data_IF_775517181743
#
_entry.id   IF_775517181743
#
_cell.length_a   1.000
_cell.length_b   1.000
_cell.length_c   1.000
_cell.angle_alpha   90.00
_cell.angle_beta   90.00
_cell.angle_gamma   90.00
#
_symmetry.space_group_name_H-M   'P 1'
#
loop_
_entity.id
_entity.type
_entity.pdbx_description
1 polymer ?
#
# COMPACT_ATOMS: atom_id res chain seq x y z
N UNK A 1 31.62 5.36 28.58
CA UNK A 1 31.98 5.55 26.84
C UNK A 1 32.30 4.59 26.74
N UNK A 2 34.36 4.59 26.89
CA UNK A 2 35.10 3.65 27.12
C UNK A 2 34.71 2.03 26.89
N UNK A 3 34.10 1.62 27.63
CA UNK A 3 34.13 -0.32 28.27
C UNK A 3 32.77 -0.30 27.60
N UNK A 4 31.54 0.50 26.94
CA UNK A 4 30.40 0.22 26.11
C UNK A 4 30.87 -0.25 24.73
N UNK A 5 31.84 0.67 24.12
CA UNK A 5 32.83 0.34 22.90
C UNK A 5 33.24 -1.08 22.53
N UNK A 6 33.91 -1.46 23.47
CA UNK A 6 34.67 -3.13 23.83
C UNK A 6 33.50 -4.07 24.29
N UNK A 7 32.49 -3.47 24.92
CA UNK A 7 31.16 -4.62 24.94
C UNK A 7 31.07 -5.11 23.28
N UNK A 8 30.49 -3.77 22.66
CA UNK A 8 29.75 -4.09 21.07
C UNK A 8 30.79 -4.41 20.48
N UNK A 9 32.32 -4.84 20.37
CA UNK A 9 32.93 -5.21 19.71
C UNK A 9 32.75 -6.83 20.31
N UNK A 10 33.67 -7.08 21.29
CA UNK A 10 32.77 -8.53 21.96
C UNK A 10 31.68 -9.57 21.22
N UNK A 11 30.53 -8.59 21.38
CA UNK A 11 29.36 -8.84 20.28
C UNK A 11 29.49 -9.14 18.84
N UNK A 12 30.12 -8.35 18.39
CA UNK A 12 30.40 -8.67 16.75
C UNK A 12 30.78 -9.83 16.79
N UNK A 13 32.07 -9.77 17.16
CA UNK A 13 32.96 -11.40 17.12
C UNK A 13 32.35 -12.25 17.66
N UNK A 14 31.54 -12.61 18.78
CA UNK A 14 30.60 -13.73 19.25
C UNK A 14 29.48 -14.16 17.79
N UNK A 15 28.95 -12.79 17.45
CA UNK A 15 28.20 -13.04 16.23
C UNK A 15 28.83 -14.08 14.54
N UNK A 16 30.05 -13.48 14.84
CA UNK A 16 30.86 -13.53 13.79
C UNK A 16 31.20 -15.51 14.11
N UNK A 17 31.32 -15.69 15.08
CA UNK A 17 31.64 -17.63 15.45
C UNK A 17 30.19 -18.17 15.81
N UNK A 18 29.24 -17.77 16.42
CA UNK A 18 28.00 -18.52 16.96
C UNK A 18 27.09 -18.75 15.30
N UNK A 19 26.96 -17.18 14.45
CA UNK A 19 25.90 -17.47 13.40
C UNK A 19 26.57 -19.04 12.47
N UNK A 20 27.85 -18.91 11.74
CA UNK A 20 28.47 -20.56 11.08
C UNK A 20 28.26 -21.41 11.75
N UNK A 21 28.78 -21.72 13.27
CA UNK A 21 28.72 -23.11 14.15
C UNK A 21 27.42 -23.48 13.99
N UNK A 22 25.71 -22.58 13.97
CA UNK A 22 24.82 -22.72 13.86
C UNK A 22 24.41 -23.45 12.92
N UNK A 23 24.53 -21.93 11.74
CA UNK A 23 23.91 -22.46 10.70
C UNK A 23 23.87 -23.28 9.82
N UNK A 24 25.16 -24.10 9.65
CA UNK A 24 25.87 -24.98 8.98
C UNK A 24 25.22 -26.49 9.52
N UNK A 25 24.96 -26.72 10.74
CA UNK A 25 24.09 -28.27 11.46
C UNK A 25 22.73 -28.06 11.20
N UNK A 26 22.32 -26.72 11.08
CA UNK A 26 20.55 -26.69 10.58
C UNK A 26 20.24 -26.82 9.09
N UNK A 27 21.47 -25.74 8.47
CA UNK A 27 21.23 -26.42 7.36
C UNK A 27 21.65 -27.71 6.77
N UNK A 28 22.56 -28.67 6.69
CA UNK A 28 23.05 -29.70 6.94
C UNK A 28 21.57 -31.22 7.47
N UNK A 29 21.29 -30.64 9.22
CA UNK A 29 20.21 -31.38 9.55
C UNK A 29 18.54 -31.00 8.34
N UNK A 30 18.58 -29.88 8.00
CA UNK A 30 17.47 -29.55 6.66
C UNK A 30 17.55 -30.49 5.96
N UNK A 31 18.69 -30.38 4.83
CA UNK A 31 19.17 -31.22 3.80
C UNK A 31 18.57 -32.58 3.91
N UNK A 32 19.56 -33.10 5.46
CA UNK A 32 19.06 -34.59 5.44
C UNK A 32 18.01 -35.07 6.10
N UNK A 33 17.09 -34.03 6.43
CA UNK A 33 16.12 -34.32 7.73
C UNK A 33 14.65 -34.31 7.32
N UNK A 34 14.95 -32.97 6.78
CA UNK A 34 13.52 -32.23 6.72
C UNK A 34 13.39 -31.69 5.00
N UNK A 35 14.15 -31.28 4.50
CA UNK A 35 13.98 -31.24 2.56
C UNK A 35 13.06 -32.77 2.37
N UNK A 36 13.99 -34.11 2.38
CA UNK A 36 12.85 -35.16 1.78
C UNK A 36 11.60 -35.39 1.98
N UNK A 37 11.45 -34.82 3.77
CA UNK A 37 9.91 -35.36 3.89
C UNK A 37 8.71 -34.04 3.36
N UNK A 38 9.03 -32.96 2.57
CA UNK A 38 8.84 -32.33 1.90
C UNK A 38 8.21 -32.69 0.50
N UNK A 39 6.98 -33.17 -0.28
CA UNK A 39 7.00 -33.63 -1.44
C UNK A 39 7.46 -32.61 -2.54
N UNK A 40 7.89 -33.08 -3.75
CA UNK A 40 8.27 -32.46 -4.95
C UNK A 40 8.00 -31.41 -5.63
N UNK A 41 6.48 -31.22 -4.99
CA UNK A 41 5.22 -30.40 -5.17
C UNK A 41 5.60 -29.15 -4.42
N UNK A 42 6.62 -28.87 -3.24
CA UNK A 42 6.85 -27.63 -2.33
C UNK A 42 8.04 -27.05 -3.53
N UNK A 43 7.91 -25.98 -4.48
CA UNK A 43 8.39 -25.37 -4.74
C UNK A 43 9.86 -24.95 -4.09
N UNK A 44 10.80 -25.05 -4.85
CA UNK A 44 11.93 -24.50 -3.90
C UNK A 44 11.78 -23.60 -3.41
N UNK A 45 11.19 -22.46 -3.64
CA UNK A 45 11.35 -21.18 -3.09
C UNK A 45 10.56 -21.19 -1.79
N UNK A 46 9.34 -22.05 -1.46
CA UNK A 46 8.77 -22.06 -0.52
C UNK A 46 9.44 -22.72 0.52
N UNK A 47 10.18 -23.96 0.27
CA UNK A 47 11.23 -24.53 0.99
C UNK A 47 12.57 -23.68 1.54
N UNK A 48 13.03 -22.78 0.87
CA UNK A 48 13.66 -21.81 1.12
C UNK A 48 13.32 -20.46 1.97
N UNK A 49 12.12 -20.13 1.42
CA UNK A 49 11.01 -19.63 2.56
C UNK A 49 10.85 -19.77 4.40
N UNK A 50 10.64 -21.23 4.08
CA UNK A 50 10.47 -21.93 5.33
C UNK A 50 11.46 -21.77 6.38
N UNK A 51 12.68 -22.01 5.74
CA UNK A 51 14.25 -22.46 6.37
C UNK A 51 14.82 -21.40 6.67
N UNK A 52 14.37 -20.05 5.68
CA UNK A 52 14.39 -18.95 6.34
C UNK A 52 13.72 -18.34 7.48
N UNK A 53 12.45 -18.59 7.60
CA UNK A 53 11.92 -18.30 9.17
C UNK A 53 12.17 -19.10 9.80
N UNK A 54 12.51 -20.35 10.01
CA UNK A 54 13.16 -20.98 10.78
C UNK A 54 14.46 -20.37 11.38
N UNK A 55 15.51 -20.30 10.47
CA UNK A 55 16.73 -19.84 11.07
C UNK A 55 16.53 -18.40 11.71
N UNK A 56 15.78 -17.44 10.99
CA UNK A 56 15.52 -16.17 11.91
C UNK A 56 14.51 -16.27 13.28
N UNK A 57 13.89 -17.18 13.22
CA UNK A 57 13.21 -17.53 14.67
C UNK A 57 14.42 -18.37 16.04
N UNK A 58 15.44 -18.98 15.29
CA UNK A 58 16.18 -19.42 16.23
C UNK A 58 17.15 -18.44 16.33
N UNK A 59 17.88 -17.82 15.09
CA UNK A 59 18.37 -16.63 15.57
C UNK A 59 18.25 -15.95 16.74
N UNK A 60 16.74 -15.39 16.57
CA UNK A 60 16.14 -14.46 17.26
C UNK A 60 15.85 -14.81 19.19
N UNK A 61 15.47 -16.27 19.37
CA UNK A 61 15.71 -16.84 20.42
C UNK A 61 16.80 -17.09 21.26
N UNK A 62 17.92 -17.41 20.13
CA UNK A 62 19.54 -17.33 21.19
C UNK A 62 20.43 -16.30 21.26
N UNK A 63 20.05 -15.29 20.16
CA UNK A 63 20.48 -14.11 20.79
C UNK A 63 19.69 -13.16 21.83
N UNK A 64 18.24 -13.24 22.08
CA UNK A 64 17.73 -12.74 22.91
C UNK A 64 18.23 -13.78 24.60
N UNK A 65 18.62 -14.59 24.45
CA UNK A 65 18.96 -15.14 25.53
C UNK A 65 20.40 -15.52 26.33
N UNK A 66 21.12 -14.94 25.02
CA UNK A 66 22.65 -15.25 25.37
C UNK A 66 22.84 -13.36 25.41
N UNK A 67 22.13 -12.13 25.00
CA UNK A 67 22.31 -10.73 25.25
C UNK A 67 21.39 -10.42 25.59
N UNK A 68 21.24 -9.72 26.54
CA UNK A 68 19.65 -9.21 27.15
C UNK A 68 20.22 -7.59 27.25
N UNK A 69 21.42 -6.93 26.98
CA UNK A 69 21.82 -5.84 27.69
C UNK A 69 21.81 -5.05 26.27
N UNK A 70 21.78 -5.48 24.71
CA UNK A 70 22.17 -4.32 23.63
C UNK A 70 21.86 -3.27 23.24
N UNK A 71 22.64 -2.04 23.22
CA UNK A 71 21.46 -0.75 21.97
C UNK A 71 22.68 -0.41 21.18
N UNK A 72 21.95 0.47 20.59
CA UNK A 72 22.58 0.78 19.10
C UNK A 72 24.21 1.73 18.88
N UNK A 73 24.32 1.40 17.42
CA UNK A 73 25.51 2.02 16.98
C UNK A 73 26.13 1.46 15.44
N UNK A 74 26.71 0.29 15.80
CA UNK A 74 27.80 -0.15 14.93
C UNK A 74 27.41 -0.93 13.59
N UNK A 75 25.97 -1.57 13.38
CA UNK A 75 25.68 -2.49 12.70
C UNK A 75 25.68 -1.93 11.19
N UNK A 76 25.16 -0.58 10.89
CA UNK A 76 25.07 -0.07 9.41
C UNK A 76 26.77 -0.35 8.71
N UNK A 77 27.84 -0.17 9.83
CA UNK A 77 29.07 -0.35 8.97
C UNK A 77 29.79 -1.40 8.91
N UNK A 78 29.12 -2.10 10.18
CA UNK A 78 29.30 -3.96 10.04
C UNK A 78 28.62 -4.18 8.67
N UNK A 79 27.79 -4.30 8.62
CA UNK A 79 26.63 -4.44 7.57
C UNK A 79 27.15 -4.20 6.19
N UNK A 80 27.89 -3.00 6.24
CA UNK A 80 28.76 -2.56 5.15
C UNK A 80 29.75 -3.52 4.81
N UNK A 81 30.66 -3.85 5.72
CA UNK A 81 32.03 -4.42 5.67
C UNK A 81 31.70 -6.06 5.49
N UNK A 82 30.71 -6.52 5.65
CA UNK A 82 30.05 -7.60 5.53
C UNK A 82 29.86 -7.93 3.61
N UNK A 83 28.98 -6.81 3.53
CA UNK A 83 28.84 -7.12 1.73
C UNK A 83 30.50 -6.49 1.30
N UNK A 84 31.43 -5.65 1.49
CA UNK A 84 32.08 -5.42 1.16
C UNK A 84 33.21 -7.39 0.79
N UNK A 85 33.22 -7.90 2.31
CA UNK A 85 34.01 -8.85 2.38
C UNK A 85 33.47 -10.24 1.47
N UNK A 86 31.87 -10.25 1.38
CA UNK A 86 31.42 -11.48 0.75
C UNK A 86 31.57 -10.60 -0.81
N UNK A 87 31.27 -9.87 -1.48
CA UNK A 87 31.58 -9.63 -3.18
C UNK A 87 33.43 -10.05 -3.08
N UNK A 88 34.34 -9.27 -2.43
CA UNK A 88 35.87 -9.86 -2.36
C UNK A 88 35.94 -11.50 -2.13
N UNK A 89 35.57 -11.82 -1.51
CA UNK A 89 35.47 -13.63 -1.39
C UNK A 89 34.96 -14.19 -2.40
N UNK A 90 33.68 -13.60 -3.39
CA UNK A 90 32.76 -14.01 -4.32
C UNK A 90 33.47 -14.07 -5.18
N UNK A 91 34.13 -13.07 -5.70
CA UNK A 91 35.35 -12.69 -6.69
C UNK A 91 36.41 -13.36 -7.08
N UNK A 92 37.27 -13.88 -5.54
CA UNK A 92 38.46 -14.94 -5.52
C UNK A 92 37.76 -15.91 -5.95
N UNK A 93 36.35 -16.67 -5.60
CA UNK A 93 36.22 -17.56 -5.51
C UNK A 93 35.53 -18.15 -6.97
N UNK A 94 35.08 -17.64 -7.53
CA UNK A 94 34.51 -16.97 -8.92
C UNK A 94 36.11 -17.47 -10.12
N UNK A 95 37.03 -16.52 -9.66
CA UNK A 95 38.59 -16.39 -10.23
C UNK A 95 39.15 -17.77 -10.22
N UNK A 96 39.10 -18.35 -9.09
CA UNK A 96 39.63 -19.83 -9.22
C UNK A 96 38.72 -21.04 -9.56
N UNK A 97 37.92 -21.15 -9.54
CA UNK A 97 37.22 -21.34 -10.65
C UNK A 97 36.98 -21.99 -12.01
N UNK A 98 37.33 -20.48 -12.68
CA UNK A 98 37.63 -20.29 -13.62
C UNK A 98 39.43 -19.95 -14.10
N UNK A 99 40.19 -20.02 -13.23
CA UNK A 99 41.50 -20.77 -13.26
C UNK A 99 41.89 -21.91 -13.59
N UNK A 100 40.83 -22.81 -12.79
CA UNK A 100 41.05 -24.27 -13.41
C UNK A 100 40.16 -24.98 -14.23
N UNK A 101 39.41 -24.12 -14.82
CA UNK A 101 38.63 -24.86 -16.07
C UNK A 101 37.04 -25.25 -15.32
N UNK A 102 37.09 -25.31 -14.67
CA UNK A 102 35.78 -26.08 -13.69
C UNK A 102 34.46 -25.32 -13.73
N UNK A 103 34.47 -25.40 -15.22
CA UNK A 103 33.29 -24.27 -15.52
C UNK A 103 31.70 -25.16 -15.27
N UNK A 104 31.54 -26.40 -15.49
CA UNK A 104 30.43 -26.89 -14.68
C UNK A 104 30.20 -26.61 -13.38
N UNK A 105 31.12 -26.81 -12.19
CA UNK A 105 31.06 -26.23 -10.91
C UNK A 105 30.65 -24.91 -10.49
N UNK A 106 31.36 -23.88 -11.59
CA UNK A 106 30.87 -22.77 -11.39
C UNK A 106 29.37 -22.39 -12.12
N UNK A 107 29.30 -23.04 -13.38
CA UNK A 107 27.40 -22.80 -13.65
C UNK A 107 26.71 -23.35 -12.44
N UNK A 108 27.24 -24.34 -11.90
CA UNK A 108 25.90 -24.87 -10.11
C UNK A 108 26.19 -24.04 -9.60
N UNK A 109 27.08 -23.15 -9.01
CA UNK A 109 27.75 -22.41 -8.39
C UNK A 109 26.81 -21.44 -8.70
N UNK A 110 27.20 -20.58 -9.95
CA UNK A 110 25.93 -19.53 -10.06
C UNK A 110 24.22 -19.45 -10.05
N UNK A 111 23.94 -20.82 -10.47
CA UNK A 111 22.44 -21.37 -10.32
C UNK A 111 22.54 -21.79 -8.81
N UNK A 112 23.15 -22.09 -7.60
CA UNK A 112 22.47 -22.12 -6.05
C UNK A 112 23.11 -21.23 -5.68
N UNK A 113 23.63 -19.78 -6.36
CA UNK A 113 23.99 -18.72 -5.93
C UNK A 113 22.96 -17.63 -6.25
N UNK A 114 22.11 -17.50 -7.26
CA UNK A 114 21.53 -16.32 -8.00
C UNK A 114 20.06 -16.29 -7.01
N UNK A 115 20.14 -17.34 -6.28
CA UNK A 115 18.53 -17.43 -4.91
C UNK A 115 18.98 -16.61 -3.82
N UNK A 116 20.19 -17.76 -3.13
CA UNK A 116 20.48 -17.63 -1.66
C UNK A 116 21.40 -16.81 -1.69
N UNK A 117 22.20 -16.17 -2.74
CA UNK A 117 23.06 -14.79 -2.58
C UNK A 117 22.04 -13.68 -2.28
N UNK A 118 21.21 -13.21 -3.44
CA UNK A 118 20.01 -12.49 -3.26
C UNK A 118 19.18 -12.28 -1.72
N UNK A 119 19.52 -13.47 -1.23
CA UNK A 119 18.43 -13.29 0.20
C UNK A 119 19.55 -13.54 1.05
N UNK A 120 20.90 -13.41 1.15
CA UNK A 120 21.95 -13.73 2.29
C UNK A 120 21.85 -12.18 1.60
N UNK A 121 22.45 -11.68 0.51
CA UNK A 121 23.15 -9.55 0.95
C UNK A 121 21.34 -9.38 0.96
N UNK A 122 20.37 -9.47 1.44
CA UNK A 122 18.81 -9.01 1.65
C UNK A 122 19.22 -9.02 3.24
N UNK A 123 19.53 -10.44 3.71
CA UNK A 123 19.67 -10.17 5.35
C UNK A 123 21.09 -9.60 5.58
N UNK A 124 22.10 -9.28 4.82
CA UNK A 124 22.95 -8.42 5.70
C UNK A 124 22.57 -7.03 5.70
N UNK A 125 21.87 -6.88 4.08
CA UNK A 125 21.41 -5.08 4.53
C UNK A 125 20.76 -4.50 5.09
N UNK A 126 19.72 -5.75 5.33
CA UNK A 126 18.29 -5.21 6.31
C UNK A 126 18.91 -5.73 7.58
N UNK A 127 19.45 -6.82 7.65
CA UNK A 127 19.49 -7.25 9.00
C UNK A 127 20.11 -6.48 10.88
N UNK A 128 21.07 -5.68 10.11
CA UNK A 128 21.23 -4.51 11.02
C UNK A 128 20.02 -3.86 11.25
N UNK A 129 18.72 -3.36 10.65
CA UNK A 129 17.56 -3.04 11.06
C UNK A 129 16.82 -3.56 11.79
N UNK A 130 16.96 -5.13 11.45
CA UNK A 130 16.44 -6.42 12.55
C UNK A 130 16.72 -6.16 13.93
N UNK A 131 18.13 -5.21 14.07
CA UNK A 131 18.36 -5.32 15.95
C UNK A 131 18.79 -3.98 16.21
N UNK A 132 17.63 -3.19 15.92
CA UNK A 132 17.57 -1.47 16.70
C UNK A 132 16.55 -1.59 17.75
N UNK A 133 17.05 -0.84 18.42
CA UNK A 133 16.56 -0.73 20.31
C UNK A 133 15.97 0.64 19.43
N UNK A 134 14.40 1.16 19.88
CA UNK A 134 14.21 2.85 20.27
C UNK A 134 14.49 2.89 21.86
N UNK A 135 14.29 4.45 21.88
CA UNK A 135 14.59 4.66 23.80
C UNK A 135 12.97 4.13 24.11
N UNK A 136 11.98 3.79 23.52
CA UNK A 136 10.76 2.96 24.09
C UNK A 136 10.89 1.52 24.18
N UNK A 137 11.75 0.70 23.61
CA UNK A 137 11.89 -0.45 23.82
C UNK A 137 12.35 -1.32 22.49
N UNK A 138 12.56 -2.60 22.71
CA UNK A 138 12.82 -3.28 21.81
C UNK A 138 11.45 -3.36 20.25
N UNK A 139 11.70 -2.48 19.27
CA UNK A 139 11.09 -2.36 18.46
C UNK A 139 10.56 -4.39 17.62
N UNK A 140 9.21 -4.70 18.44
CA UNK A 140 8.86 -6.01 17.40
C UNK A 140 8.84 -5.32 15.89
N UNK A 141 9.76 -6.08 15.31
CA UNK A 141 9.72 -5.48 13.89
C UNK A 141 8.62 -6.09 13.08
N UNK A 142 7.70 -7.31 13.73
CA UNK A 142 6.37 -7.82 13.12
C UNK A 142 5.50 -6.93 13.72
N UNK A 143 5.59 -5.86 14.65
CA UNK A 143 4.48 -4.87 15.01
C UNK A 143 4.64 -3.96 13.50
N UNK A 144 5.70 -3.50 13.21
CA UNK A 144 6.47 -2.74 12.02
C UNK A 144 5.88 -2.72 10.56
N UNK A 145 5.24 -1.36 9.96
CA UNK A 145 4.87 -2.09 8.58
C UNK A 145 5.43 -2.70 8.06
N UNK A 146 7.10 -2.55 7.87
CA UNK A 146 8.15 -3.39 6.89
C UNK A 146 7.85 -5.12 7.40
N UNK A 147 7.88 -5.23 8.78
CA UNK A 147 8.21 -6.53 9.10
C UNK A 147 6.50 -7.63 8.92
N UNK A 148 5.57 -6.06 9.02
CA UNK A 148 4.14 -6.84 8.76
C UNK A 148 4.18 -7.44 7.47
N UNK A 149 4.93 -6.58 6.25
CA UNK A 149 4.90 -6.56 4.75
C UNK A 149 5.81 -7.94 4.50
N UNK A 150 7.17 -8.47 5.30
CA UNK A 150 7.87 -9.19 5.32
C UNK A 150 7.37 -10.56 5.52
N UNK A 151 6.43 -10.80 6.70
CA UNK A 151 5.75 -11.58 7.06
C UNK A 151 4.36 -11.95 6.88
N UNK A 152 3.31 -11.01 6.78
CA UNK A 152 1.54 -11.30 6.24
C UNK A 152 1.27 -11.09 5.06
N UNK A 153 2.23 -9.58 4.44
CA UNK A 153 1.86 -9.17 2.94
C UNK A 153 2.65 -9.94 1.97
N UNK A 154 3.28 -11.10 2.56
CA UNK A 154 4.10 -11.94 1.60
C UNK A 154 3.29 -13.35 1.11
N UNK A 155 2.19 -13.59 2.58
CA UNK A 155 1.20 -14.52 2.05
C UNK A 155 0.46 -14.16 0.71
N UNK A 156 -0.21 -15.79 0.15
CA UNK A 156 -1.12 -15.49 -0.66
C UNK A 156 -2.70 -14.94 -0.07
N UNK A 157 -3.44 -14.39 -0.78
CA UNK A 157 -4.28 -13.54 -0.52
C UNK A 157 -5.30 -14.55 0.67
N UNK A 158 -5.49 -15.77 -0.10
CA UNK A 158 -6.53 -16.76 0.81
C UNK A 158 -6.23 -17.02 2.30
N UNK A 159 -4.45 -16.54 2.23
CA UNK A 159 -3.77 -16.96 3.67
C UNK A 159 -3.80 -16.01 4.67
N UNK A 160 -4.07 -14.42 4.01
CA UNK A 160 -3.96 -13.37 4.51
C UNK A 160 -5.39 -13.10 5.17
N UNK A 161 -6.24 -13.09 4.49
CA UNK A 161 -7.98 -13.39 4.78
C UNK A 161 -8.17 -14.27 5.62
N UNK A 162 -7.93 -15.53 5.99
CA UNK A 162 -7.88 -16.53 6.58
C UNK A 162 -6.98 -15.96 8.49
N UNK A 163 -5.92 -15.36 8.05
CA UNK A 163 -5.12 -14.34 9.18
C UNK A 163 -5.87 -13.54 9.67
N UNK A 164 -6.52 -12.66 9.08
CA UNK A 164 -7.25 -11.63 9.61
C UNK A 164 -8.69 -12.33 10.40
N UNK A 165 -9.52 -12.88 9.75
CA UNK A 165 -10.42 -13.72 10.27
C UNK A 165 -10.09 -14.41 11.90
N UNK A 166 -8.77 -15.25 12.27
CA UNK A 166 -8.60 -15.54 12.75
C UNK A 166 -8.37 -14.68 14.33
N UNK A 167 -7.96 -13.27 13.81
CA UNK A 167 -7.60 -11.88 14.70
C UNK A 167 -9.49 -11.00 14.76
N UNK A 168 -10.06 -11.66 14.49
CA UNK A 168 -11.64 -11.49 14.81
C UNK A 168 -11.96 -10.33 13.10
N UNK A 169 -11.63 -10.69 12.39
CA UNK A 169 -11.88 -9.23 11.37
C UNK A 169 -13.53 -10.38 10.89
N UNK A 170 -14.58 -8.79 10.21
CA UNK A 170 -15.47 -9.79 9.52
C UNK A 170 -14.82 -9.86 7.78
N UNK A 171 -14.65 -10.29 7.16
CA UNK A 171 -14.59 -10.13 5.48
C UNK A 171 -15.33 -11.36 5.01
N UNK A 172 -15.68 -10.65 4.00
CA UNK A 172 -17.05 -11.25 3.01
C UNK A 172 -16.25 -12.36 2.26
N UNK A 173 -17.00 -13.37 1.26
CA UNK A 173 -16.69 -13.84 0.40
C UNK A 173 -15.91 -13.46 -1.32
N UNK A 174 -14.97 -14.11 -1.84
CA UNK A 174 -14.24 -13.08 -2.79
C UNK A 174 -13.12 -11.91 -2.80
N UNK A 175 -13.05 -11.77 -1.27
CA UNK A 175 -12.24 -10.65 -1.05
C UNK A 175 -10.49 -10.76 -1.17
N UNK A 176 -9.85 -9.93 -2.14
CA UNK A 176 -8.74 -10.37 -2.34
C UNK A 176 -7.98 -9.27 -1.77
N UNK A 177 -6.55 -9.93 -1.15
CA UNK A 177 -5.59 -9.03 -0.91
C UNK A 177 -4.82 -9.12 -1.09
N UNK A 178 -3.93 -8.08 -2.21
CA UNK A 178 -2.98 -8.34 -2.95
C UNK A 178 -1.60 -8.11 -2.47
N UNK A 179 -0.78 -9.23 -2.94
CA UNK A 179 0.45 -9.49 -2.48
C UNK A 179 1.26 -7.84 -1.26
N UNK A 180 2.24 -7.99 -0.85
CA UNK A 180 2.65 -6.96 0.35
C UNK A 180 1.82 -5.85 1.09
N UNK A 181 0.45 -6.24 1.07
CA UNK A 181 -0.59 -5.54 1.09
C UNK A 181 -0.99 -5.73 3.10
N UNK A 182 -0.89 -4.55 3.28
CA UNK A 182 -1.51 -5.15 5.15
C UNK A 182 -2.56 -4.06 5.71
N UNK A 183 -3.23 -4.55 6.42
CA UNK A 183 -4.06 -4.29 7.20
C UNK A 183 -3.79 -4.20 8.97
N UNK A 184 -3.30 -3.41 9.37
CA UNK A 184 -3.12 -2.49 10.32
C UNK A 184 -4.10 -2.20 11.03
N UNK A 185 -5.06 -2.84 11.88
CA UNK A 185 -6.04 -2.13 11.91
C UNK A 185 -7.11 -3.44 13.23
N UNK A 186 -7.23 -2.21 14.25
CA UNK A 186 -8.09 -3.12 15.46
C UNK A 186 -9.41 -3.79 15.04
N UNK A 187 -10.42 -3.34 14.38
CA UNK A 187 -11.55 -3.63 13.52
C UNK A 187 -11.46 -3.19 12.22
N UNK A 188 -11.64 -4.66 11.73
CA UNK A 188 -11.80 -4.80 10.11
C UNK A 188 -13.01 -5.33 10.04
N UNK A 189 -14.02 -4.57 8.94
CA UNK A 189 -14.77 -5.20 8.41
C UNK A 189 -14.88 -4.56 6.89
N UNK A 190 -14.83 -5.92 5.99
CA UNK A 190 -14.79 -6.04 4.37
C UNK A 190 -15.56 -6.74 4.00
N UNK A 191 -16.44 -5.76 3.04
CA UNK A 191 -17.59 -6.92 2.32
C UNK A 191 -17.39 -7.85 1.34
N UNK A 192 -18.19 -8.34 0.18
CA UNK A 192 -17.54 -9.07 -0.23
C UNK A 192 -17.48 -8.27 -1.90
N UNK A 193 -15.90 -9.33 -2.17
CA UNK A 193 -15.49 -9.33 -3.36
C UNK A 193 -14.98 -7.58 -3.59
N UNK A 194 -14.37 -7.53 -2.31
CA UNK A 194 -13.54 -6.32 -2.51
C UNK A 194 -12.17 -6.74 -3.16
N UNK A 195 -11.78 -6.21 -3.37
CA UNK A 195 -10.12 -5.83 -4.12
C UNK A 195 -9.40 -5.14 -3.83
N UNK A 196 -8.07 -5.23 -2.84
CA UNK A 196 -6.98 -4.68 -2.45
C UNK A 196 -5.72 -4.65 -2.86
N UNK A 197 -5.33 -3.90 -4.26
CA UNK A 197 -4.05 -4.37 -4.71
C UNK A 197 -2.87 -4.15 -4.00
N UNK A 198 -2.06 -4.34 -4.73
CA UNK A 198 -0.45 -4.85 -4.44
C UNK A 198 0.20 -3.61 -3.70
N UNK A 199 0.64 -3.95 -2.31
CA UNK A 199 1.61 -2.89 -1.76
C UNK A 199 0.59 -1.73 -0.64
N UNK A 200 -0.53 -1.96 -0.85
CA UNK A 200 -1.38 -1.30 0.01
C UNK A 200 -0.96 -1.28 1.54
N UNK A 201 -0.88 0.02 1.99
CA UNK A 201 -0.82 0.02 3.41
C UNK A 201 -2.42 0.28 4.47
N UNK A 202 -3.01 -0.35 4.65
CA UNK A 202 -4.08 0.51 5.53
C UNK A 202 -3.94 0.27 7.21
N UNK A 203 -3.64 1.35 7.45
CA UNK A 203 -3.51 1.77 8.97
C UNK A 203 -4.71 2.72 10.00
N UNK A 204 -5.83 2.17 11.22
CA UNK A 204 -6.75 2.35 11.11
C UNK A 204 -7.18 1.82 12.48
N UNK A 205 -8.32 2.56 13.67
CA UNK A 205 -8.72 1.95 14.55
C UNK A 205 -9.63 0.89 14.10
N UNK A 206 -10.59 1.51 12.98
CA UNK A 206 -11.88 0.82 12.61
C UNK A 206 -11.24 1.17 10.77
N UNK A 207 -11.62 0.14 9.93
CA UNK A 207 -11.72 -0.43 8.45
C UNK A 207 -13.07 -0.75 8.00
N UNK A 208 -13.54 -0.14 7.81
CA UNK A 208 -14.99 -0.63 7.10
C UNK A 208 -14.94 -0.16 5.32
N UNK A 209 -14.80 -1.44 4.35
CA UNK A 209 -14.73 -1.43 3.28
C UNK A 209 -16.32 -2.27 2.88
N UNK A 210 -17.39 -1.20 1.56
CA UNK A 210 -18.40 -2.05 1.30
C UNK A 210 -18.11 -2.78 0.09
N UNK A 211 -18.80 -3.74 -0.16
CA UNK A 211 -18.81 -5.00 -1.35
C UNK A 211 -18.08 -4.15 -2.67
N UNK A 212 -17.50 -4.99 -3.09
CA UNK A 212 -17.18 -4.41 -4.60
C UNK A 212 -16.36 -3.69 -4.72
N UNK A 213 -15.77 -3.06 -3.60
CA UNK A 213 -15.18 -1.53 -3.69
C UNK A 213 -13.23 -2.42 -3.75
N UNK A 214 -12.90 -1.48 -4.94
CA UNK A 214 -11.72 -1.99 -5.30
C UNK A 214 -10.72 -0.65 -5.00
N UNK A 215 -8.99 -1.12 -4.81
CA UNK A 215 -8.04 -0.45 -4.44
C UNK A 215 -6.78 -0.78 -5.47
N UNK A 216 -6.41 0.82 -6.30
CA UNK A 216 -5.21 -0.11 -6.85
C UNK A 216 -4.06 -0.27 -6.31
N UNK A 217 -2.78 -0.58 -6.71
CA UNK A 217 -1.30 -0.64 -6.30
C UNK A 217 -0.68 0.58 -5.63
N UNK A 218 -0.17 0.17 -4.26
CA UNK A 218 0.41 1.89 -3.60
C UNK A 218 -0.18 2.36 -3.00
N UNK A 219 -1.69 2.04 -2.73
CA UNK A 219 -2.59 2.74 -1.89
C UNK A 219 -2.21 2.77 -0.37
N UNK A 220 -1.73 4.37 0.28
CA UNK A 220 -1.56 4.23 1.80
C UNK A 220 -2.93 4.86 2.35
N UNK A 221 -3.08 4.26 3.52
CA UNK A 221 -4.15 4.88 4.47
C UNK A 221 -3.74 4.97 5.40
N UNK A 222 -3.49 6.10 6.42
CA UNK A 222 -3.22 6.06 7.49
C UNK A 222 -3.76 6.97 8.20
N UNK A 223 -5.00 6.36 9.00
CA UNK A 223 -6.02 7.87 9.81
C UNK A 223 -6.79 7.22 11.11
N UNK A 224 -7.66 7.84 11.70
CA UNK A 224 -8.37 7.01 13.01
C UNK A 224 -9.38 6.38 12.58
N UNK A 225 -10.24 6.38 11.52
CA UNK A 225 -11.70 5.83 10.92
C UNK A 225 -11.25 5.65 9.66
N UNK A 226 -11.33 4.89 9.10
CA UNK A 226 -11.47 4.78 7.34
C UNK A 226 -13.21 3.43 7.20
N UNK A 227 -13.65 4.66 6.54
CA UNK A 227 -15.56 4.07 6.00
C UNK A 227 -14.95 4.36 4.44
N UNK A 228 -15.50 3.15 3.77
CA UNK A 228 -15.34 3.19 2.26
C UNK A 228 -16.79 2.32 1.74
N UNK A 229 -17.94 3.21 1.67
CA UNK A 229 -18.90 2.50 0.94
C UNK A 229 -19.44 1.40 0.02
N UNK A 230 -19.85 0.97 -0.93
CA UNK A 230 -19.81 -0.04 -2.17
C UNK A 230 -19.74 0.57 -3.58
N UNK A 231 -19.10 -0.37 -4.10
CA UNK A 231 -18.40 -0.11 -5.32
C UNK A 231 -17.45 1.29 -5.54
N UNK A 232 -16.82 1.65 -4.36
CA UNK A 232 -15.56 3.05 -4.53
C UNK A 232 -14.70 2.23 -5.23
N UNK A 233 -14.38 2.87 -6.10
CA UNK A 233 -12.66 2.70 -6.91
C UNK A 233 -11.46 4.33 -6.28
N UNK A 234 -10.65 3.45 -5.79
CA UNK A 234 -9.57 4.21 -5.03
C UNK A 234 -8.41 3.66 -6.20
N UNK A 235 -8.06 4.80 -6.73
CA UNK A 235 -7.17 4.07 -7.71
C UNK A 235 -5.42 4.41 -7.30
N UNK A 236 -4.49 4.09 -7.80
CA UNK A 236 -3.21 3.42 -7.73
C UNK A 236 -2.75 5.16 -6.57
N UNK A 237 -1.43 4.66 -6.22
CA UNK A 237 -0.93 5.58 -5.21
C UNK A 237 -1.45 6.40 -4.50
N UNK A 238 -2.64 6.76 -4.67
CA UNK A 238 -3.27 7.41 -3.20
C UNK A 238 -2.62 7.30 -2.17
N UNK A 239 -2.89 8.29 -1.58
CA UNK A 239 -2.05 8.99 0.23
C UNK A 239 -3.34 9.68 0.18
N UNK A 240 -4.11 8.52 1.57
CA UNK A 240 -4.91 9.26 2.92
C UNK A 240 -4.04 8.90 4.09
N UNK A 241 -3.49 10.40 4.70
CA UNK A 241 -3.03 10.57 5.54
C UNK A 241 -2.56 11.52 6.29
N UNK A 242 -2.18 11.93 7.46
CA UNK A 242 -1.44 12.92 7.70
C UNK A 242 -1.22 13.15 9.34
N UNK A 243 -1.22 14.25 9.77
CA UNK A 243 -1.13 14.09 11.38
C UNK A 243 -2.42 13.54 12.06
N UNK A 244 -2.05 12.32 12.76
CA UNK A 244 -3.25 11.63 13.59
C UNK A 244 -4.06 12.27 14.72
N UNK A 245 -5.26 12.31 14.92
CA UNK A 245 -6.10 13.13 15.58
C UNK A 245 -7.36 11.80 16.11
N UNK A 246 -7.82 12.31 17.02
CA UNK A 246 -9.48 11.84 17.44
C UNK A 246 -10.28 11.84 16.04
N UNK A 247 -9.88 13.08 15.58
CA UNK A 247 -10.90 13.60 14.58
C UNK A 247 -10.73 13.18 13.02
N UNK A 248 -9.63 12.57 12.73
CA UNK A 248 -9.23 11.81 11.71
C UNK A 248 -10.10 11.21 11.14
N UNK A 249 -10.63 10.97 10.09
CA UNK A 249 -12.25 10.17 9.57
C UNK A 249 -12.22 10.68 8.28
N UNK A 250 -11.91 9.39 7.74
CA UNK A 250 -12.51 9.67 5.94
C UNK A 250 -13.48 8.87 6.03
N UNK A 251 -14.40 9.03 4.92
CA UNK A 251 -16.05 8.50 4.86
C UNK A 251 -16.12 8.59 3.30
N UNK A 252 -16.16 8.07 2.56
CA UNK A 252 -16.20 8.08 1.12
C UNK A 252 -17.44 7.16 0.78
N UNK A 253 -18.64 7.49 0.29
CA UNK A 253 -19.91 7.02 -0.13
C UNK A 253 -19.74 6.35 -1.46
N UNK A 254 -20.66 5.86 -1.62
CA UNK A 254 -21.09 4.49 -2.39
C UNK A 254 -20.85 5.30 -3.76
N UNK A 255 -20.27 4.37 -5.18
CA UNK A 255 -20.27 4.23 -6.52
C UNK A 255 -18.90 5.93 -6.79
N UNK A 256 -18.56 5.87 -5.71
CA UNK A 256 -17.08 7.17 -5.57
C UNK A 256 -15.93 6.84 -6.34
N UNK A 257 -15.23 7.39 -7.01
CA UNK A 257 -13.93 7.34 -7.52
C UNK A 257 -13.24 8.27 -7.21
N UNK A 258 -12.04 7.71 -6.42
CA UNK A 258 -10.33 8.55 -6.46
C UNK A 258 -9.48 8.01 -7.80
N UNK A 259 -8.95 8.85 -8.08
CA UNK A 259 -8.29 8.28 -9.24
C UNK A 259 -6.33 9.20 -8.34
N UNK A 260 -5.52 8.23 -9.93
CA UNK A 260 -4.46 8.25 -8.92
C UNK A 260 -3.75 9.13 -9.18
N UNK A 261 -2.48 8.84 -7.36
CA UNK A 261 -1.66 10.12 -7.20
C UNK A 261 -2.38 11.82 -6.46
N UNK A 262 -3.51 11.21 -5.67
CA UNK A 262 -4.55 12.03 -4.90
C UNK A 262 -3.62 11.69 -3.57
N UNK A 263 -3.77 13.03 -3.02
CA UNK A 263 -3.78 13.02 -1.82
C UNK A 263 -4.74 14.19 -0.66
N UNK A 264 -5.16 13.25 0.20
CA UNK A 264 -6.12 13.39 1.23
C UNK A 264 -5.86 13.63 2.54
N UNK A 265 -5.22 14.64 3.11
CA UNK A 265 -4.62 14.88 4.35
C UNK A 265 -6.05 14.96 5.48
N UNK A 266 -6.79 13.58 6.27
CA UNK A 266 -8.10 13.97 7.05
C UNK A 266 -7.05 14.03 8.88
N UNK A 267 -6.56 15.43 8.85
CA UNK A 267 -6.23 15.63 10.23
C UNK A 267 -7.53 16.14 11.20
N UNK A 268 -8.81 16.86 10.55
CA UNK A 268 -9.90 16.61 10.81
C UNK A 268 -10.81 15.98 9.37
N UNK A 269 -12.07 15.62 9.58
CA UNK A 269 -13.12 14.63 8.86
C UNK A 269 -12.63 15.36 7.47
N UNK A 270 -12.83 14.29 6.19
CA UNK A 270 -12.96 14.66 5.05
C UNK A 270 -13.89 13.56 5.01
N UNK A 271 -15.70 14.23 4.33
CA UNK A 271 -16.64 13.18 4.22
C UNK A 271 -16.38 13.60 2.78
N UNK A 272 -16.72 12.47 1.90
CA UNK A 272 -17.31 12.15 0.30
C UNK A 272 -18.42 11.82 0.09
N UNK A 273 -19.77 12.58 -0.25
CA UNK A 273 -20.87 11.73 -0.45
C UNK A 273 -20.90 11.07 -1.64
N UNK A 274 -22.08 10.09 -2.45
CA UNK A 274 -22.14 9.15 -3.23
C UNK A 274 -21.64 9.63 -4.59
N UNK A 275 -21.39 8.49 -4.93
CA UNK A 275 -21.09 8.96 -6.87
C UNK A 275 -20.07 9.93 -7.26
N UNK A 276 -19.40 10.78 -6.02
CA UNK A 276 -17.97 11.64 -6.31
C UNK A 276 -17.01 11.03 -7.06
N UNK A 277 -16.92 11.55 -7.92
CA UNK A 277 -15.68 11.73 -9.23
C UNK A 277 -14.32 12.32 -8.46
N UNK A 278 -13.54 12.29 -7.89
CA UNK A 278 -11.86 12.74 -7.39
C UNK A 278 -11.40 12.96 -8.68
N UNK A 279 -10.88 13.90 -9.64
CA UNK A 279 -9.45 13.23 -10.33
C UNK A 279 -8.11 13.23 -10.44
N UNK A 280 -7.53 12.82 -10.99
CA UNK A 280 -5.84 12.44 -10.55
C UNK A 280 -5.28 13.72 -10.05
N UNK A 281 -4.26 13.69 -9.24
CA UNK A 281 -3.28 14.20 -8.44
C UNK A 281 -4.00 15.22 -7.51
N UNK A 282 -5.32 15.42 -6.98
CA UNK A 282 -6.05 16.33 -6.33
C UNK A 282 -5.59 16.32 -5.05
N UNK A 283 -5.88 17.63 -4.01
CA UNK A 283 -4.91 17.61 -3.09
C UNK A 283 -5.92 18.08 -1.97
N UNK A 284 -6.48 17.49 -1.10
CA UNK A 284 -7.66 17.79 0.14
C UNK A 284 -6.66 18.13 1.12
N UNK A 285 -6.65 19.10 2.26
CA UNK A 285 -5.94 19.38 3.40
C UNK A 285 -7.06 19.83 4.09
N UNK A 286 -7.51 19.13 5.28
CA UNK A 286 -8.11 19.52 6.17
C UNK A 286 -7.41 20.57 7.57
N UNK A 287 -6.14 21.00 7.45
CA UNK A 287 -5.25 21.95 8.47
C UNK A 287 -4.45 22.46 7.09
N UNK A 288 -3.71 23.39 8.34
CA UNK A 288 -2.91 24.58 6.91
C UNK A 288 -1.88 25.33 8.35
N UNK A 289 -1.20 25.13 8.88
CA UNK A 289 -0.63 25.48 10.08
C UNK A 289 0.91 25.30 9.72
N UNK A 290 1.79 26.21 9.79
CA UNK A 290 3.23 25.43 10.34
C UNK A 290 4.23 27.02 10.97
N UNK A 291 3.92 28.36 10.87
CA UNK A 291 4.33 29.60 11.54
C UNK A 291 3.80 29.36 13.20
N UNK A 292 4.99 30.19 13.82
CA UNK A 292 4.12 29.83 15.42
C UNK A 292 2.62 30.85 16.07
N UNK A 293 2.02 30.05 16.31
CA UNK A 293 0.46 30.67 16.59
C UNK A 293 0.48 31.29 17.37
N UNK A 294 1.21 30.98 18.56
CA UNK A 294 1.43 31.90 19.69
C UNK A 294 1.80 33.15 19.04
N UNK A 295 2.39 33.40 18.25
CA UNK A 295 3.03 34.59 17.93
C UNK A 295 2.00 35.43 17.13
N UNK A 296 1.15 35.17 16.75
CA UNK A 296 -0.25 35.58 16.27
C UNK A 296 -0.43 35.57 14.87
N UNK A 297 0.72 34.06 14.36
CA UNK A 297 0.36 33.94 12.56
C UNK A 297 -1.21 32.69 12.37
N UNK A 298 -1.66 32.87 11.32
CA UNK A 298 -2.58 32.22 11.16
C UNK A 298 -2.73 30.99 11.17
N UNK A 299 -3.48 30.05 11.64
CA UNK A 299 -3.88 28.23 11.36
C UNK A 299 -5.23 28.31 11.00
N UNK A 300 -5.26 27.41 10.16
CA UNK A 300 -6.99 26.80 9.81
C UNK A 300 -6.84 25.07 10.26
N UNK A 301 -7.79 24.21 10.67
CA UNK A 301 -8.19 23.55 11.05
C UNK A 301 -9.63 23.15 10.80
N UNK A 302 -10.19 22.16 10.20
CA UNK A 302 -11.90 21.73 10.39
C UNK A 302 -11.60 20.85 8.77
N UNK A 303 -13.28 20.55 8.92
CA UNK A 303 -13.61 19.69 8.20
C UNK A 303 -13.87 20.09 6.38
N UNK A 304 -13.40 19.15 5.45
CA UNK A 304 -13.93 19.29 4.56
C UNK A 304 -14.73 17.99 3.93
N UNK A 305 -16.19 18.84 3.46
CA UNK A 305 -17.29 17.82 3.28
C UNK A 305 -17.87 18.27 1.90
N UNK A 306 -17.60 16.98 1.31
CA UNK A 306 -18.15 16.93 -0.36
C UNK A 306 -19.23 16.31 -0.55
N UNK A 307 -20.86 16.68 -1.23
CA UNK A 307 -22.02 16.36 -1.71
C UNK A 307 -21.99 15.80 -2.28
N UNK A 308 -22.91 14.07 -2.64
CA UNK A 308 -23.41 13.78 -3.54
C UNK A 308 -23.41 14.48 -4.68
N UNK A 309 -22.42 13.34 -5.59
CA UNK A 309 -22.39 13.71 -7.50
C UNK A 309 -21.45 14.88 -7.74
N UNK A 310 -20.74 15.22 -6.92
CA UNK A 310 -20.00 16.20 -7.35
C UNK A 310 -18.32 15.90 -8.21
N UNK A 311 -17.66 16.69 -9.05
CA UNK A 311 -17.03 16.22 -9.82
C UNK A 311 -16.00 17.36 -9.51
N UNK A 312 -14.66 16.73 -9.25
CA UNK A 312 -13.40 17.16 -9.23
C UNK A 312 -12.24 16.73 -10.58
N UNK A 313 -11.83 17.54 -11.73
CA UNK A 313 -11.22 16.99 -12.46
C UNK A 313 -9.61 17.00 -11.85
N UNK A 314 -8.59 17.05 -12.98
CA UNK A 314 -7.35 17.10 -12.43
C UNK A 314 -6.52 18.33 -11.54
N UNK A 315 -6.20 17.83 -10.74
CA UNK A 315 -5.55 19.26 -9.77
C UNK A 315 -6.08 20.49 -8.98
N UNK A 316 -6.71 20.11 -8.29
CA UNK A 316 -7.65 20.68 -7.31
C UNK A 316 -6.79 20.80 -6.31
N UNK A 317 -6.64 21.85 -5.37
CA UNK A 317 -6.33 22.07 -3.85
C UNK A 317 -7.30 22.18 -3.47
N UNK A 318 -8.06 21.48 -1.74
CA UNK A 318 -9.30 22.33 -1.28
C UNK A 318 -8.79 22.19 -0.20
N UNK A 319 -8.72 23.21 0.02
CA UNK A 319 -8.23 24.42 1.87
C UNK A 319 -8.75 23.72 2.75
N UNK A 320 -8.77 24.05 4.17
CA UNK A 320 -9.59 23.86 5.59
C UNK A 320 -10.96 24.29 5.68
N UNK A 321 -12.02 23.73 6.19
CA UNK A 321 -13.07 24.48 6.38
C UNK A 321 -14.08 24.75 4.80
N UNK A 322 -13.96 23.65 4.37
CA UNK A 322 -15.03 24.07 3.13
C UNK A 322 -16.25 23.13 2.69
N UNK A 323 -17.03 23.42 2.53
CA UNK A 323 -18.21 22.35 1.98
C UNK A 323 -18.25 22.40 0.56
N UNK A 324 -18.57 21.62 -0.38
CA UNK A 324 -19.20 21.20 -1.38
C UNK A 324 -20.08 21.17 -2.03
N UNK A 325 -21.68 22.01 -2.38
CA UNK A 325 -22.63 21.57 -2.44
C UNK A 325 -23.28 20.65 -3.66
N UNK A 326 -24.00 19.45 -3.47
CA UNK A 326 -24.33 18.29 -4.60
C UNK A 326 -24.46 18.68 -5.87
N UNK A 327 -23.80 17.62 -6.62
CA UNK A 327 -23.89 18.27 -8.01
C UNK A 327 -23.48 19.40 -8.44
N UNK A 328 -21.83 20.16 -7.54
CA UNK A 328 -21.31 20.72 -8.01
C UNK A 328 -20.02 20.54 -9.08
N UNK A 329 -19.39 21.10 -9.63
CA UNK A 329 -18.04 21.07 -10.51
C UNK A 329 -16.87 21.70 -10.31
N UNK A 330 -16.10 21.35 -9.93
CA UNK A 330 -14.87 22.27 -9.79
C UNK A 330 -14.02 22.26 -10.78
N UNK A 331 -13.61 23.11 -11.56
CA UNK A 331 -12.70 23.41 -12.66
C UNK A 331 -11.23 22.96 -11.98
N UNK A 332 -10.54 22.42 -13.55
CA UNK A 332 -8.94 21.25 -13.23
C UNK A 332 -8.28 22.79 -13.20
N UNK A 333 -7.48 22.36 -12.04
CA UNK A 333 -6.21 23.36 -11.19
C UNK A 333 -6.72 24.80 -10.60
N UNK A 334 -7.97 24.15 -10.02
CA UNK A 334 -8.35 25.62 -9.24
C UNK A 334 -8.07 25.55 -7.39
N UNK A 335 -8.14 26.49 -7.11
CA UNK A 335 -8.26 26.28 -5.64
C UNK A 335 -9.30 27.05 -4.32
N UNK A 336 -9.78 25.51 -4.12
CA UNK A 336 -11.36 25.46 -3.06
C UNK A 336 -10.45 26.60 -1.92
N UNK A 337 -11.35 27.72 -1.74
CA UNK A 337 -10.41 27.99 -0.38
C UNK A 337 -11.96 28.99 0.26
N UNK A 338 -13.34 28.37 0.05
CA UNK A 338 -14.68 28.57 0.38
C UNK A 338 -15.64 27.97 0.29
N UNK A 339 -16.65 27.87 0.52
CA UNK A 339 -17.97 27.05 -0.04
C UNK A 339 -18.28 27.20 -1.43
N UNK A 340 -18.78 26.04 -1.75
CA UNK A 340 -18.98 26.07 -3.38
C UNK A 340 -20.41 25.49 -3.58
N UNK A 341 -21.27 26.50 -4.30
CA UNK A 341 -23.08 25.94 -3.74
C UNK A 341 -23.77 25.04 -4.79
N UNK A 342 -24.33 24.13 -4.25
CA UNK A 342 -25.10 22.67 -5.36
C UNK A 342 -25.29 23.29 -6.66
N UNK A 343 -25.07 22.20 -7.76
CA UNK A 343 -25.33 22.73 -8.82
C UNK A 343 -24.60 23.94 -9.45
N UNK A 344 -23.13 23.99 -9.24
CA UNK A 344 -22.49 25.10 -9.54
C UNK A 344 -20.96 24.38 -10.43
N UNK A 345 -20.64 25.08 -11.15
CA UNK A 345 -19.54 25.09 -11.56
C UNK A 345 -18.77 26.52 -10.98
N UNK A 346 -17.59 26.00 -9.85
CA UNK A 346 -16.66 26.91 -10.02
C UNK A 346 -15.40 26.78 -10.33
N UNK A 347 -14.47 27.50 -10.38
CA UNK A 347 -13.20 27.43 -11.24
C UNK A 347 -12.06 28.78 -10.90
N UNK A 348 -10.97 28.65 -11.15
CA UNK A 348 -10.09 29.35 -10.76
C UNK A 348 -9.15 29.57 -9.67
N UNK A 349 -8.20 30.32 -9.61
CA UNK A 349 -7.25 30.31 -7.82
C UNK A 349 -7.35 32.05 -7.53
N UNK A 350 -8.17 31.92 -6.99
CA UNK A 350 -9.00 31.24 -5.75
C UNK A 350 -10.23 30.83 -6.70
N UNK A 351 -10.40 29.54 -6.45
CA UNK A 351 -12.02 29.78 -7.14
C UNK A 351 -12.86 30.63 -7.14
N UNK A 352 -13.97 30.48 -8.22
CA UNK A 352 -15.38 31.76 -7.80
C UNK A 352 -16.52 30.59 -8.71
N UNK A 353 -17.74 31.15 -8.38
CA UNK A 353 -18.45 30.00 -9.30
C UNK A 353 -18.58 31.05 -10.29
N UNK A 354 -18.59 30.54 -11.81
CA UNK A 354 -18.58 31.01 -13.32
C UNK A 354 -20.54 30.34 -13.43
N UNK A 355 -20.78 29.21 -13.46
CA UNK A 355 -22.23 28.88 -13.85
C UNK A 355 -23.03 28.46 -12.73
N UNK A 356 -24.06 28.37 -12.45
CA UNK A 356 -25.31 27.93 -11.32
C UNK A 356 -26.73 27.25 -12.09
N UNK A 357 -27.14 26.19 -11.80
CA UNK A 357 -28.32 25.97 -11.77
C UNK A 357 -28.43 25.48 -13.64
N UNK A 358 -29.52 26.20 -13.96
CA UNK A 358 -29.50 25.58 -15.54
C UNK A 358 -28.77 26.13 -16.39
N UNK A 359 -27.38 27.16 -16.32
CA UNK A 359 -26.71 27.90 -16.98
C UNK A 359 -25.66 26.57 -17.05
N UNK A 360 -25.56 25.87 -15.92
CA UNK A 360 -24.07 25.04 -15.83
C UNK A 360 -25.26 23.37 -16.32
N UNK A 361 -26.16 23.00 -15.88
CA UNK A 361 -26.92 21.71 -15.66
C UNK A 361 -27.85 22.35 -17.41
N UNK A 362 -27.67 21.41 -18.45
CA UNK A 362 -28.19 21.26 -19.69
C UNK A 362 -29.48 20.83 -19.32
N UNK A 363 -31.02 20.92 -19.13
CA UNK A 363 -31.94 20.04 -18.93
C UNK A 363 -32.22 18.99 -20.94
N UNK A 364 -31.88 18.06 -21.02
CA UNK A 364 -32.14 17.43 -22.66
C UNK A 364 -33.83 17.06 -22.43
N UNK A 365 -34.21 16.93 -23.94
CA UNK A 365 -35.52 16.55 -24.01
C UNK A 365 -35.06 14.74 -24.52
N UNK A 366 -36.05 14.15 -23.83
CA UNK A 366 -36.48 12.55 -24.00
C UNK A 366 -35.74 12.10 -25.88
N UNK A 367 -36.22 13.17 -26.61
CA UNK A 367 -35.21 12.67 -27.62
C UNK A 367 -34.09 12.81 -28.18
N UNK A 368 -33.23 14.28 -27.30
CA UNK A 368 -31.51 14.20 -27.11
C UNK A 368 -31.17 13.54 -26.32
N UNK A 369 -32.25 12.31 -25.02
CA UNK A 369 -31.26 11.74 -24.34
C UNK A 369 -30.93 10.41 -25.46
N UNK A 370 -32.33 9.87 -26.35
CA UNK A 370 -32.25 8.62 -26.87
C UNK A 370 -30.76 8.91 -27.73
N UNK A 371 -30.82 10.01 -28.24
CA UNK A 371 -29.83 9.84 -29.54
C UNK A 371 -28.13 9.84 -28.31
N UNK A 372 -28.37 10.53 -27.52
CA UNK A 372 -27.27 10.63 -26.59
C UNK A 372 -26.46 9.17 -26.40
N UNK A 373 -27.68 8.61 -25.95
CA UNK A 373 -27.71 7.08 -25.53
C UNK A 373 -27.19 6.40 -26.31
N UNK A 374 -27.67 6.50 -27.82
CA UNK A 374 -27.25 6.03 -29.02
C UNK A 374 -25.69 5.99 -29.60
N UNK A 375 -25.49 7.09 -29.25
CA UNK A 375 -23.81 7.57 -29.08
C UNK A 375 -22.61 7.09 -28.64
N UNK A 376 -23.78 6.87 -27.03
CA UNK A 376 -22.65 6.00 -25.60
C UNK A 376 -22.70 4.69 -26.40
N UNK A 377 -23.99 3.69 -26.78
CA UNK A 377 -24.08 2.44 -27.36
C UNK A 377 -23.09 2.00 -28.30
N UNK A 378 -22.57 3.08 -29.34
CA UNK A 378 -21.88 2.85 -30.26
C UNK A 378 -20.68 2.68 -30.18
N UNK A 379 -20.31 3.87 -29.36
CA UNK A 379 -18.74 3.53 -28.32
C UNK A 379 -18.23 2.45 -27.85
N UNK A 380 -19.69 1.97 -26.84
CA UNK A 380 -19.26 0.42 -26.36
C UNK A 380 -18.83 -0.63 -27.27
N UNK A 381 -20.13 -0.61 -28.54
CA UNK A 381 -19.76 -1.43 -30.10
C UNK A 381 -18.62 -1.52 -30.31
N UNK A 382 -17.94 -0.51 -30.39
CA UNK A 382 -16.35 -0.01 -30.90
C UNK A 382 -15.30 -0.33 -30.17
N UNK A 383 -15.74 -0.18 -28.27
CA UNK A 383 -14.82 -0.92 -28.08
C UNK A 383 -14.97 -2.32 -27.69
N UNK A 384 -16.19 -3.19 -27.72
CA UNK A 384 -16.56 -4.38 -27.62
C UNK A 384 -15.49 -5.19 -28.69
N UNK A 385 -16.08 -4.44 -29.97
CA UNK A 385 -15.01 -5.49 -30.80
C UNK A 385 -13.35 -5.20 -30.89
N UNK A 386 -12.54 -4.15 -29.89
CA UNK A 386 -11.17 -4.15 -29.69
C UNK A 386 -11.17 -5.29 -28.56
N UNK A 387 -11.80 -5.80 -28.40
CA UNK A 387 -12.28 -7.00 -26.79
C UNK A 387 -12.24 -8.00 -27.76
N UNK A 388 -12.07 -7.76 -29.08
CA UNK A 388 -12.51 -9.74 -29.80
C UNK A 388 -14.15 -9.91 -29.41
N UNK A 389 -15.02 -8.86 -29.23
CA UNK A 389 -16.39 -9.06 -29.30
C UNK A 389 -16.78 -9.13 -30.68
N UNK A 390 -18.13 -10.09 -30.86
CA UNK A 390 -18.72 -9.71 -32.42
C UNK A 390 -20.06 -8.75 -31.68
N UNK A 391 -20.51 -7.87 -32.45
CA UNK A 391 -21.38 -6.84 -32.44
C UNK A 391 -21.96 -7.49 -33.55
N UNK A 392 -23.41 -8.42 -32.92
CA UNK A 392 -24.15 -8.57 -34.16
C UNK A 392 -25.52 -7.21 -34.85
N UNK A 393 -25.89 -6.47 -34.29
CA UNK A 393 -26.42 -5.24 -34.26
C UNK A 393 -26.42 -3.89 -34.22
N UNK A 394 -25.60 -3.16 -35.06
CA UNK A 394 -25.90 -1.67 -34.99
C UNK A 394 -26.86 -0.79 -34.13
N UNK A 395 -27.06 0.17 -33.22
CA UNK A 395 -28.32 0.70 -32.56
C UNK A 395 -29.30 1.42 -33.74
N UNK A 396 -28.49 1.09 -35.11
CA UNK A 396 -28.96 2.36 -36.10
C UNK A 396 -30.58 1.61 -36.65
N UNK A 397 -30.56 0.14 -36.37
CA UNK A 397 -31.73 -0.30 -37.07
C UNK A 397 -33.19 -0.33 -36.56
N UNK A 398 -34.07 0.63 -37.00
CA UNK A 398 -35.12 0.57 -36.41
C UNK A 398 -35.88 -0.63 -36.22
N UNK A 399 -36.57 -0.71 -35.23
CA UNK A 399 -37.61 -1.66 -35.16
C UNK A 399 -38.63 -1.05 -33.45
N UNK A 400 -38.40 0.08 -33.40
CA UNK A 400 -39.19 0.37 -31.63
C UNK A 400 -40.69 1.60 -32.74
N UNK A 401 -41.08 0.70 -33.60
CA UNK A 401 -42.70 1.38 -34.04
C UNK A 401 -43.48 0.77 -33.50
N UNK A 402 -43.44 -0.59 -32.16
CA UNK A 402 -44.43 -1.18 -32.01
C UNK A 402 -43.95 -1.27 -30.13
N UNK A 403 -43.63 -0.63 -29.85
CA UNK A 403 -44.08 -0.50 -27.97
C UNK A 403 -44.39 0.37 -27.69
#
# INVERSE_FOLDING_TARGET
MNNQKERSRGYAVLAWLVVPIITFPLEEGWRAFLSPLLSVGVSHTLRTLILFIVLLLIIRFLFSRALPEYQRGGMLVVGLLWVILFVVFDTQYQWILLSRGWLIVLADYNLFIGGLRGLVFLLMLFGPFFLVRTPEGDPDLLSMPIGKMATIGLLPSSLKVAYYRRRGATIGEGVNIGPLSILDCKKIVIGDHVDIGMACIIRANELTIGKYSKMGMLVIIDTHKVLIGEEVTIQEQVYIGGLKTDKSIIEIGDLSMIFAQSVLNPTHQIRIGKRVGIGGSNFLFTHGTWQPILEGFPAAFGPITIEDGVWFPWRVFVLPNVHIGKEATIGAGSVINRDVPERSLAAGVPARVVRTDSEYIKRYTDEEKREILKDILEELAGYLRIEDWTVSKTVHERDYSSL
#
